data_IF_058776560891
#
_entry.id   IF_058776560891
#
_cell.length_a   1.000
_cell.length_b   1.000
_cell.length_c   1.000
_cell.angle_alpha   90.00
_cell.angle_beta   90.00
_cell.angle_gamma   90.00
#
_symmetry.space_group_name_H-M   'P 1'
#
loop_
_entity.id
_entity.type
_entity.pdbx_description
1 polymer ?
#
# COMPACT_ATOMS: atom_id res chain seq x y z
N UNK A 1 -20.38 -0.81 -15.15
CA UNK A 1 -20.02 -1.72 -13.96
C UNK A 1 -18.85 -1.03 -13.03
N UNK A 2 -19.18 -0.94 -11.94
CA UNK A 2 -18.76 -0.84 -10.98
C UNK A 2 -17.70 -1.14 -10.57
N UNK A 3 -16.30 -1.40 -10.75
CA UNK A 3 -15.51 -2.00 -10.33
C UNK A 3 -14.95 -1.30 -9.19
N UNK A 4 -15.56 -1.39 -7.91
CA UNK A 4 -15.09 -0.84 -6.54
C UNK A 4 -13.71 -1.45 -5.88
N UNK A 5 -12.51 -0.55 -6.25
CA UNK A 5 -11.39 -0.77 -6.24
C UNK A 5 -10.88 -0.34 -4.52
N UNK A 6 -10.28 -0.72 -3.46
CA UNK A 6 -10.59 -0.45 -2.23
C UNK A 6 -8.81 -0.25 -2.19
N UNK A 7 -8.51 0.94 -2.13
CA UNK A 7 -7.00 1.08 -1.48
C UNK A 7 -6.51 1.59 -0.31
N UNK A 8 -5.98 0.86 0.73
CA UNK A 8 -6.37 1.65 2.06
C UNK A 8 -4.59 0.99 2.19
N UNK A 9 -3.56 1.84 3.43
CA UNK A 9 -2.49 1.67 4.13
C UNK A 9 -2.73 1.00 5.09
N UNK A 10 -1.97 -0.07 5.43
CA UNK A 10 -2.39 -1.23 6.63
C UNK A 10 -1.07 -1.46 7.26
N UNK A 11 -1.43 -1.28 8.78
CA UNK A 11 -0.27 -1.81 9.52
C UNK A 11 -0.33 -3.43 9.60
N UNK A 12 1.03 -3.81 9.29
CA UNK A 12 0.68 -5.08 9.89
C UNK A 12 0.97 -5.61 11.27
N UNK A 13 0.56 -5.11 12.59
CA UNK A 13 0.56 -5.57 13.60
C UNK A 13 1.47 -6.50 14.25
N UNK A 14 1.70 -7.93 13.38
CA UNK A 14 1.93 -8.72 13.93
C UNK A 14 3.09 -9.06 13.41
N UNK A 15 3.88 -8.15 12.71
CA UNK A 15 5.26 -8.41 11.91
C UNK A 15 6.06 -7.53 12.51
N UNK A 16 6.11 -7.44 13.98
CA UNK A 16 6.87 -6.65 14.91
C UNK A 16 8.52 -6.47 14.67
N UNK A 17 9.18 -5.94 14.20
CA UNK A 17 10.29 -6.32 14.53
C UNK A 17 11.51 -5.82 15.68
N UNK A 18 12.99 -5.87 16.02
CA UNK A 18 13.44 -6.12 17.47
C UNK A 18 13.36 -4.47 17.89
N UNK A 19 13.08 -3.90 16.91
CA UNK A 19 13.16 -2.24 17.31
C UNK A 19 11.44 -1.68 17.51
N UNK A 20 10.64 -2.66 18.07
CA UNK A 20 9.32 -2.48 17.94
C UNK A 20 8.18 -2.15 17.60
N UNK A 21 8.71 -1.92 15.91
CA UNK A 21 8.18 -1.20 15.00
C UNK A 21 7.35 -2.25 14.04
N UNK A 22 6.16 -1.78 13.43
CA UNK A 22 5.71 -2.68 12.29
C UNK A 22 5.80 -2.16 11.44
N UNK A 23 5.59 -2.99 10.26
CA UNK A 23 6.23 -2.64 8.82
C UNK A 23 4.61 -2.08 8.18
N UNK A 24 4.40 -0.62 7.06
CA UNK A 24 3.15 0.01 6.97
C UNK A 24 3.13 -1.45 5.74
N UNK A 25 1.99 -1.47 5.04
CA UNK A 25 1.51 -2.36 3.60
C UNK A 25 0.74 -1.96 3.12
N UNK A 26 0.59 -1.40 1.80
CA UNK A 26 -0.15 -1.25 0.82
C UNK A 26 -1.53 -1.91 0.49
N UNK A 27 -2.82 -2.29 0.87
CA UNK A 27 -3.68 -3.32 0.82
C UNK A 27 -4.27 -2.57 -0.35
N UNK A 28 -4.62 -3.50 -1.33
CA UNK A 28 -5.40 -3.37 -2.42
C UNK A 28 -6.27 -4.73 -2.54
N UNK A 29 -7.72 -4.16 -2.75
CA UNK A 29 -9.08 -5.18 -2.18
C UNK A 29 -9.20 -4.83 -4.07
N UNK A 30 -10.08 -5.83 -4.75
CA UNK A 30 -11.42 -5.58 -5.59
C UNK A 30 -11.94 -7.08 -5.76
N UNK A 31 -13.24 -6.71 -5.24
CA UNK A 31 -14.12 -7.57 -5.66
C UNK A 31 -13.73 -8.83 -3.48
N UNK A 32 -13.37 -9.91 -4.32
CA UNK A 32 -13.19 -11.04 -3.10
C UNK A 32 -11.58 -11.21 -3.38
N UNK A 33 -10.66 -10.90 -4.07
CA UNK A 33 -9.75 -10.64 -3.63
C UNK A 33 -8.53 -9.37 -3.06
N UNK A 34 -7.57 -9.85 -2.58
CA UNK A 34 -7.18 -9.00 -1.81
C UNK A 34 -5.08 -9.20 -2.12
N UNK A 35 -4.96 -8.11 -2.55
CA UNK A 35 -3.34 -7.97 -2.28
C UNK A 35 -2.48 -7.03 -1.66
N UNK A 36 -1.47 -7.25 -0.76
CA UNK A 36 -0.72 -6.86 -0.24
C UNK A 36 0.41 -6.22 -0.62
N UNK A 37 0.90 -5.03 -0.38
CA UNK A 37 2.64 -4.54 -1.41
C UNK A 37 3.25 -3.75 -0.37
N UNK A 38 4.52 -4.12 0.07
CA UNK A 38 5.56 -3.76 1.74
C UNK A 38 5.70 -2.61 0.87
N UNK A 39 5.55 -0.91 2.09
CA UNK A 39 6.07 0.17 1.54
C UNK A 39 7.49 0.08 1.91
N UNK A 40 7.77 -0.32 2.64
CA UNK A 40 9.44 -0.57 3.41
C UNK A 40 9.38 0.58 4.27
N UNK A 41 8.56 1.02 5.05
CA UNK A 41 8.14 1.97 6.39
C UNK A 41 7.39 1.45 7.92
N UNK A 42 8.39 1.54 8.58
CA UNK A 42 8.37 1.05 9.72
C UNK A 42 7.57 1.95 10.65
N UNK A 43 6.88 1.76 11.53
CA UNK A 43 6.74 3.15 12.93
C UNK A 43 6.25 1.88 13.91
N UNK A 44 6.23 2.87 15.27
CA UNK A 44 5.44 2.04 16.34
C UNK A 44 4.18 2.14 15.99
N UNK A 45 3.37 0.69 16.54
CA UNK A 45 2.10 1.15 16.74
C UNK A 45 1.45 1.94 17.82
N UNK A 46 2.01 2.98 18.58
CA UNK A 46 1.71 4.08 19.29
C UNK A 46 1.38 5.00 18.18
N UNK A 47 2.21 5.48 17.02
CA UNK A 47 2.21 6.40 16.31
C UNK A 47 0.76 5.99 14.52
N UNK A 48 0.38 5.14 15.40
CA UNK A 48 -0.49 4.25 14.04
C UNK A 48 -2.09 4.61 14.44
N UNK A 49 -2.74 5.56 13.43
CA UNK A 49 -4.35 5.70 13.86
C UNK A 49 -5.06 4.86 12.79
N UNK A 50 -5.55 3.96 13.68
CA UNK A 50 -6.71 2.79 13.07
C UNK A 50 -7.67 3.67 12.47
N UNK A 51 -8.39 4.44 12.89
CA UNK A 51 -9.93 5.29 12.32
C UNK A 51 -9.33 5.63 10.70
N UNK A 52 -8.25 6.57 10.74
CA UNK A 52 -7.80 6.99 9.92
C UNK A 52 -7.06 6.35 8.36
N UNK A 53 -6.44 5.11 9.27
CA UNK A 53 -5.48 4.47 8.39
C UNK A 53 -4.45 5.17 8.09
N UNK A 54 -3.82 6.01 9.13
CA UNK A 54 -2.39 6.87 8.59
C UNK A 54 -1.78 7.07 9.44
N UNK A 55 -0.56 7.58 9.79
CA UNK A 55 0.49 7.82 10.78
C UNK A 55 -0.12 9.04 11.53
N UNK A 56 -0.27 9.29 12.69
CA UNK A 56 -0.77 10.35 13.84
C UNK A 56 0.56 11.42 13.45
N UNK A 57 -0.22 12.21 13.43
CA UNK A 57 0.20 13.82 13.47
C UNK A 57 1.19 14.05 14.66
N UNK A 58 1.55 13.21 15.81
CA UNK A 58 2.62 13.47 16.31
C UNK A 58 3.42 12.93 16.33
N UNK A 59 3.53 12.14 15.00
CA UNK A 59 5.44 11.64 15.00
C UNK A 59 5.91 12.23 14.03
N UNK A 60 7.34 13.01 14.22
CA UNK A 60 7.76 13.97 13.54
C UNK A 60 7.77 13.38 11.48
N UNK A 61 8.03 11.94 11.53
CA UNK A 61 7.95 11.33 10.00
C UNK A 61 6.91 11.43 9.92
N UNK A 62 5.43 11.82 10.50
CA UNK A 62 4.47 11.47 10.26
C UNK A 62 3.50 12.37 8.80
N UNK A 63 4.25 13.27 8.22
CA UNK A 63 3.67 14.02 7.28
C UNK A 63 4.55 13.41 5.96
N UNK A 64 6.12 13.25 5.86
CA UNK A 64 6.43 12.51 5.35
C UNK A 64 5.78 11.06 4.41
N UNK A 65 5.65 10.19 5.61
CA UNK A 65 4.91 8.97 5.39
C UNK A 65 3.63 8.81 4.78
N UNK A 66 2.84 9.59 5.36
CA UNK A 66 1.71 10.15 5.08
C UNK A 66 1.46 10.47 3.65
N UNK A 67 2.22 10.80 3.61
CA UNK A 67 2.39 12.01 1.67
C UNK A 67 2.80 11.15 0.86
N UNK A 68 3.90 10.46 1.07
CA UNK A 68 4.11 8.61 0.81
C UNK A 68 3.51 7.74 0.49
N UNK A 69 2.51 7.25 0.98
CA UNK A 69 1.34 6.77 1.61
C UNK A 69 0.56 6.79 0.02
N UNK A 70 -0.22 8.42 0.41
CA UNK A 70 -1.02 8.56 -0.77
C UNK A 70 -0.40 8.52 -1.80
N UNK A 71 0.82 9.04 -2.25
CA UNK A 71 1.29 9.02 -3.41
C UNK A 71 1.38 7.49 -4.02
N UNK A 72 1.49 6.64 -2.94
CA UNK A 72 1.21 5.03 -3.49
C UNK A 72 0.59 4.79 -3.68
N UNK A 73 -0.58 5.10 -3.02
CA UNK A 73 -2.44 4.69 -3.54
C UNK A 73 -2.41 5.70 -4.89
N UNK A 74 -2.03 7.17 -4.76
CA UNK A 74 -2.42 7.70 -6.31
C UNK A 74 -2.09 6.99 -7.86
N UNK A 75 -0.79 6.46 -7.45
CA UNK A 75 -0.12 5.46 -8.07
C UNK A 75 -1.19 4.27 -8.45
N UNK A 76 -1.13 3.53 -7.54
CA UNK A 76 -1.98 1.87 -7.83
C UNK A 76 -3.34 2.35 -8.29
N UNK A 77 -3.99 3.29 -7.99
CA UNK A 77 -4.91 3.90 -8.88
C UNK A 77 -5.22 4.64 -10.28
N UNK A 78 -3.88 5.12 -10.81
CA UNK A 78 -3.59 5.42 -12.22
C UNK A 78 -3.05 4.02 -12.88
N UNK A 79 -1.97 3.40 -12.17
CA UNK A 79 -1.77 1.80 -12.89
C UNK A 79 -3.17 1.03 -13.07
N UNK A 80 -4.23 0.73 -12.30
CA UNK A 80 -5.34 0.33 -11.97
C UNK A 80 -6.26 0.97 -13.44
N UNK A 81 -6.42 2.25 -13.28
CA UNK A 81 -7.10 2.94 -14.76
C UNK A 81 -6.81 2.72 -15.85
N UNK A 82 -5.39 2.71 -16.30
CA UNK A 82 -4.53 1.98 -17.44
C UNK A 82 -4.87 0.85 -17.31
N UNK A 83 -5.01 0.03 -16.73
CA UNK A 83 -5.11 -1.50 -16.93
C UNK A 83 -6.64 -1.72 -17.21
N UNK A 84 -7.79 -0.70 -16.67
CA UNK A 84 -8.88 -0.57 -17.46
C UNK A 84 -9.07 -0.43 -18.95
N UNK A 85 -8.43 0.70 -18.96
CA UNK A 85 -8.26 1.33 -20.37
C UNK A 85 -7.72 0.12 -21.34
N UNK A 86 -6.86 -0.50 -20.91
CA UNK A 86 -6.18 -1.80 -22.08
C UNK A 86 -7.45 -2.36 -22.71
N UNK A 87 -8.63 -2.50 -22.00
CA UNK A 87 -9.40 -3.10 -21.89
C UNK A 87 -9.69 -5.01 -21.58
N UNK A 88 -8.27 -5.46 -21.46
CA UNK A 88 -7.82 -6.68 -21.23
C UNK A 88 -8.10 -7.32 -20.07
N UNK A 89 -8.96 -8.28 -19.33
CA UNK A 89 -8.69 -9.46 -18.08
C UNK A 89 -7.73 -9.11 -17.59
N UNK A 90 -7.28 -8.26 -16.58
CA UNK A 90 -5.94 -7.94 -15.59
C UNK A 90 -6.65 -8.67 -14.48
N UNK A 91 -5.26 -9.09 -13.48
CA UNK A 91 -5.54 -9.49 -12.28
C UNK A 91 -4.88 -8.48 -11.22
N UNK A 92 -5.10 -8.47 -10.00
CA UNK A 92 -4.73 -7.74 -8.94
C UNK A 92 -3.25 -7.82 -8.87
N UNK A 93 -2.51 -9.13 -8.89
CA UNK A 93 -0.93 -8.98 -9.23
C UNK A 93 -0.38 -8.65 -9.92
N UNK A 94 -1.16 -8.10 -11.42
CA UNK A 94 -0.22 -7.38 -12.27
C UNK A 94 -0.22 -5.45 -11.63
N UNK A 95 -1.22 -5.14 -11.13
CA UNK A 95 -0.95 -3.76 -10.40
C UNK A 95 0.10 -4.07 -9.27
N UNK A 96 0.62 -5.00 -8.90
CA UNK A 96 1.40 -5.20 -7.48
C UNK A 96 2.90 -5.03 -8.38
N UNK A 97 2.94 -5.72 -9.67
CA UNK A 97 3.77 -5.51 -10.36
C UNK A 97 4.71 -4.60 -10.87
N UNK A 98 3.19 -3.51 -11.75
CA UNK A 98 3.53 -2.79 -12.03
C UNK A 98 3.84 -1.28 -10.96
N UNK A 99 3.31 -1.41 -9.87
CA UNK A 99 3.61 -0.60 -8.90
C UNK A 99 5.52 -0.91 -8.11
N UNK A 100 5.17 -2.11 -7.69
CA UNK A 100 6.76 -2.21 -7.74
C UNK A 100 8.04 -2.24 -8.40
N UNK A 101 7.41 -2.03 -9.37
CA UNK A 101 8.37 -2.13 -10.57
C UNK A 101 9.30 -3.01 -10.74
N UNK A 102 8.70 -4.28 -10.57
CA UNK A 102 9.77 -5.68 -10.75
C UNK A 102 9.46 -5.82 -11.87
N UNK A 103 10.11 -5.15 -12.88
CA UNK A 103 11.08 -5.02 -14.13
C UNK A 103 12.68 -5.14 -13.69
N UNK A 104 12.46 -4.40 -12.44
CA UNK A 104 14.05 -4.64 -11.90
C UNK A 104 14.63 -4.91 -10.61
N UNK A 105 15.21 -6.08 -10.38
CA UNK A 105 15.94 -6.68 -9.75
C UNK A 105 15.35 -6.94 -7.95
N UNK A 106 14.95 -8.20 -8.03
CA UNK A 106 15.32 -8.63 -6.53
C UNK A 106 16.71 -9.34 -6.66
N UNK A 107 17.66 -9.07 -5.96
CA UNK A 107 18.63 -9.91 -5.97
C UNK A 107 19.73 -8.56 -5.17
N UNK A 108 19.89 -8.23 -4.02
CA UNK A 108 20.70 -9.42 -3.38
C UNK A 108 20.62 -8.81 -1.94
#
# INVERSE_FOLDING_TARGET
>A
MATNLKVLPWLYRSKINADSRAPIYLRITRGTQRIEIATGFFIRLTEWNIKTHAVKSSSPQSKQINEHLQTLRSKAFQIYNQLVAEEKPFQLAAIKIKLTGKDQKQTT
#
